data_IF_684095598304
#
_entry.id   IF_684095598304
#
_cell.length_a   1.000
_cell.length_b   1.000
_cell.length_c   1.000
_cell.angle_alpha   90.00
_cell.angle_beta   90.00
_cell.angle_gamma   90.00
#
_symmetry.space_group_name_H-M   'P 1'
#
loop_
_entity.id
_entity.type
_entity.pdbx_description
1 polymer ?
#
# COMPACT_ATOMS: atom_id res chain seq x y z
N UNK A 1 5.40 -11.52 4.07
CA UNK A 1 4.39 -10.06 3.31
C UNK A 1 3.34 -10.80 3.52
N UNK A 2 2.91 -11.54 3.24
CA UNK A 2 1.34 -12.38 3.44
C UNK A 2 0.85 -12.45 4.42
N UNK A 3 1.14 -12.81 5.31
CA UNK A 3 0.76 -12.94 6.73
C UNK A 3 0.77 -11.33 7.28
N UNK A 4 1.61 -10.20 7.02
CA UNK A 4 1.18 -8.94 6.70
C UNK A 4 -0.38 -8.49 6.48
N UNK A 5 -0.21 -8.50 4.85
CA UNK A 5 -1.24 -8.33 4.26
C UNK A 5 -2.92 -9.13 5.36
N UNK A 6 -2.81 -10.46 5.74
CA UNK A 6 -3.50 -11.14 6.86
C UNK A 6 -3.97 -10.05 7.67
N UNK A 7 -2.76 -10.14 8.17
CA UNK A 7 -2.46 -8.88 10.02
C UNK A 7 -3.61 -7.65 9.76
N UNK A 8 -3.09 -6.86 8.33
CA UNK A 8 -3.52 -5.75 8.21
C UNK A 8 -4.63 -5.54 7.93
N UNK A 9 -5.33 -6.32 7.16
CA UNK A 9 -7.19 -6.50 6.73
C UNK A 9 -7.38 -6.96 7.74
N UNK A 10 -6.59 -8.04 8.72
CA UNK A 10 -8.14 -8.19 10.27
C UNK A 10 -8.01 -6.63 11.18
N UNK A 11 -6.46 -6.47 11.12
CA UNK A 11 -6.79 -5.05 12.31
C UNK A 11 -7.51 -3.81 11.76
N UNK A 12 -7.66 -3.76 10.13
CA UNK A 12 -8.92 -2.62 9.16
C UNK A 12 -9.91 -3.12 10.13
N UNK A 13 -10.19 -4.79 9.85
CA UNK A 13 -11.59 -5.22 9.97
C UNK A 13 -12.18 -4.79 11.94
N UNK A 14 -10.89 -5.21 12.42
CA UNK A 14 -11.30 -4.94 13.81
C UNK A 14 -11.61 -3.33 14.43
N UNK A 15 -10.73 -2.73 13.94
CA UNK A 15 -10.77 -1.23 14.15
C UNK A 15 -12.00 -0.60 13.72
N UNK A 16 -12.31 -0.75 12.39
CA UNK A 16 -14.02 -0.39 11.85
C UNK A 16 -14.82 -0.53 12.62
N UNK A 17 -14.76 -2.07 13.18
CA UNK A 17 -15.85 -2.58 13.91
C UNK A 17 -15.92 -1.93 15.15
N UNK A 18 -15.14 -1.14 15.63
CA UNK A 18 -14.90 -0.67 16.92
C UNK A 18 -15.30 1.05 16.66
N UNK A 19 -15.51 1.30 15.43
CA UNK A 19 -15.26 3.16 15.37
C UNK A 19 -14.44 3.94 15.27
N UNK A 20 -13.13 3.09 15.56
CA UNK A 20 -11.91 3.49 16.07
C UNK A 20 -10.75 4.26 14.59
N UNK A 21 -11.12 5.52 14.27
CA UNK A 21 -9.92 5.48 13.01
C UNK A 21 -10.64 6.12 11.69
N UNK A 22 -9.94 6.18 10.59
CA UNK A 22 -11.20 6.58 9.53
C UNK A 22 -11.16 5.75 8.16
N UNK A 23 -12.24 6.16 7.76
CA UNK A 23 -12.07 5.95 6.60
C UNK A 23 -11.69 6.74 5.43
N UNK A 24 -10.56 6.08 4.76
CA UNK A 24 -10.79 6.55 3.21
C UNK A 24 -10.95 5.50 1.95
N UNK A 25 -11.94 6.69 1.51
CA UNK A 25 -12.53 6.79 0.24
C UNK A 25 -12.05 7.38 -1.09
N UNK A 26 -11.00 8.25 -0.79
CA UNK A 26 -10.47 8.62 -2.35
C UNK A 26 -9.28 8.19 -2.04
N UNK A 27 -9.11 9.04 -3.53
CA UNK A 27 -7.30 8.64 -3.63
C UNK A 27 -6.50 9.74 -2.85
N UNK A 28 -5.18 9.81 -2.48
CA UNK A 28 -4.93 10.70 -1.45
C UNK A 28 -5.23 12.16 -0.71
N UNK A 29 -5.82 12.41 0.06
CA UNK A 29 -6.51 14.04 0.34
C UNK A 29 -7.98 14.40 -0.33
N UNK A 30 -8.35 12.82 -0.75
CA UNK A 30 -9.61 13.01 -0.63
C UNK A 30 -10.10 13.88 -2.01
N UNK A 31 -8.67 13.71 -2.72
CA UNK A 31 -9.01 13.85 -4.51
C UNK A 31 -10.02 12.57 -5.25
N UNK A 32 -10.72 12.85 -5.91
CA UNK A 32 -11.73 12.26 -6.20
C UNK A 32 -12.39 10.90 -5.70
N UNK A 33 -13.29 11.64 -4.53
CA UNK A 33 -14.11 10.51 -3.78
C UNK A 33 -14.89 10.08 -4.77
N UNK A 34 -15.14 8.74 -4.81
CA UNK A 34 -15.92 7.94 -5.84
C UNK A 34 -15.03 6.85 -6.85
N UNK A 35 -13.92 7.48 -7.08
CA UNK A 35 -13.20 6.83 -7.98
C UNK A 35 -12.00 5.89 -7.37
N UNK A 36 -11.79 6.18 -6.29
CA UNK A 36 -10.22 5.62 -5.21
C UNK A 36 -10.11 4.52 -5.96
N UNK A 37 -11.85 3.90 -5.75
CA UNK A 37 -11.32 2.00 -6.00
C UNK A 37 -10.89 1.64 -7.43
N UNK A 38 -11.66 2.29 -8.40
CA UNK A 38 -10.97 1.94 -9.31
C UNK A 38 -9.45 2.61 -9.74
N UNK A 39 -9.27 3.36 -9.35
CA UNK A 39 -7.76 4.17 -9.37
C UNK A 39 -6.76 3.05 -8.95
N UNK A 40 -6.97 2.85 -7.45
CA UNK A 40 -6.67 1.59 -6.93
C UNK A 40 -5.97 0.08 -7.91
N UNK A 41 -7.23 -0.29 -8.36
CA UNK A 41 -7.73 -1.03 -9.22
C UNK A 41 -6.15 -1.33 -10.59
N UNK A 42 -6.53 0.00 -11.09
CA UNK A 42 -5.77 0.21 -11.75
C UNK A 42 -4.08 0.52 -12.23
N UNK A 43 -4.20 1.03 -10.82
CA UNK A 43 -2.73 1.23 -10.43
C UNK A 43 -1.75 -0.07 -10.45
N UNK A 44 -2.43 -1.07 -9.02
CA UNK A 44 -2.21 -2.18 -8.87
C UNK A 44 -1.84 -3.03 -9.77
N UNK A 45 -2.80 -2.80 -11.04
CA UNK A 45 -2.52 -3.84 -12.04
C UNK A 45 -1.19 -3.40 -12.92
N UNK A 46 -1.47 -2.26 -13.33
CA UNK A 46 -0.82 -1.81 -13.90
C UNK A 46 0.95 -2.12 -13.18
N UNK A 47 1.24 -1.96 -11.85
CA UNK A 47 2.44 -2.79 -11.30
C UNK A 47 2.90 -3.64 -11.29
N UNK A 48 1.41 -4.38 -10.99
CA UNK A 48 1.90 -6.08 -10.71
C UNK A 48 2.68 -6.29 -11.82
N UNK A 49 1.77 -5.75 -13.24
CA UNK A 49 1.81 -6.27 -14.59
C UNK A 49 3.57 -5.61 -15.03
N UNK A 50 4.05 -4.19 -14.57
CA UNK A 50 5.32 -3.63 -14.84
C UNK A 50 6.39 -4.35 -14.10
N UNK A 51 6.20 -5.15 -12.75
CA UNK A 51 6.56 -5.78 -11.89
C UNK A 51 7.26 -7.30 -12.67
N UNK A 52 6.45 -7.92 -13.25
CA UNK A 52 6.50 -9.20 -13.72
C UNK A 52 7.04 -9.09 -15.40
N UNK A 53 6.54 -8.19 -15.90
CA UNK A 53 7.63 -7.13 -17.09
C UNK A 53 9.09 -7.24 -17.29
N UNK A 54 9.45 -6.69 -16.45
CA UNK A 54 10.64 -5.71 -15.85
C UNK A 54 11.63 -6.61 -14.99
N UNK A 55 11.36 -7.66 -14.40
CA UNK A 55 11.56 -8.30 -13.13
C UNK A 55 12.79 -8.72 -13.96
N UNK A 56 13.90 -8.86 -13.64
CA UNK A 56 15.48 -8.99 -14.09
C UNK A 56 16.16 -9.51 -13.12
N UNK A 57 16.41 -11.29 -12.55
CA UNK A 57 17.47 -11.33 -11.41
C UNK A 57 16.99 -11.61 -10.41
N UNK A 58 17.47 -11.53 -9.02
CA UNK A 58 17.10 -11.81 -8.05
C UNK A 58 15.71 -11.13 -7.63
N UNK A 59 14.47 -11.17 -6.67
CA UNK A 59 13.71 -10.26 -5.98
C UNK A 59 13.63 -8.80 -4.99
N UNK A 60 13.45 -8.35 -5.37
CA UNK A 60 13.65 -7.10 -5.30
C UNK A 60 13.31 -6.81 -3.70
N UNK A 61 13.41 -6.94 -2.35
CA UNK A 61 12.36 -7.30 -1.32
C UNK A 61 11.35 -5.66 -1.09
N UNK A 62 12.53 -4.72 -1.66
CA UNK A 62 11.40 -3.14 -1.82
C UNK A 62 10.16 -3.58 -2.74
N UNK A 63 10.62 -4.23 -4.02
CA UNK A 63 9.33 -4.35 -4.63
C UNK A 63 8.05 -5.09 -4.48
N UNK A 64 8.53 -6.38 -3.83
CA UNK A 64 7.71 -7.41 -2.67
C UNK A 64 6.52 -6.65 -1.76
N UNK A 65 7.71 -5.65 -0.96
CA UNK A 65 6.57 -4.71 -0.30
C UNK A 65 5.72 -3.73 -0.30
N UNK A 66 5.89 -3.44 -1.89
CA UNK A 66 4.98 -2.40 -2.83
C UNK A 66 3.55 -3.26 -3.30
N UNK A 67 4.16 -5.14 -3.40
CA UNK A 67 3.25 -5.68 -4.02
C UNK A 67 2.07 -5.79 -2.86
N UNK A 68 2.37 -6.60 -2.06
CA UNK A 68 1.95 -6.57 -0.58
C UNK A 68 1.28 -5.93 0.00
N UNK A 69 1.95 -4.72 -0.06
CA UNK A 69 1.17 -3.95 1.06
C UNK A 69 0.17 -2.76 0.22
N UNK A 70 0.40 -2.78 -1.16
CA UNK A 70 -0.68 -2.37 -2.27
C UNK A 70 -2.17 -3.52 -1.90
N UNK A 71 -1.67 -4.78 -2.11
CA UNK A 71 -2.64 -5.70 -1.96
C UNK A 71 -3.88 -5.54 -0.81
N UNK A 72 -2.95 -5.53 0.06
CA UNK A 72 -3.89 -5.02 1.70
C UNK A 72 -4.44 -3.64 1.37
N UNK A 73 -4.26 -3.04 0.93
CA UNK A 73 -5.14 -1.42 0.74
C UNK A 73 -6.00 -1.76 -0.30
N UNK A 74 -5.66 -2.75 -1.64
CA UNK A 74 -6.85 -2.72 -2.56
C UNK A 74 -8.05 -4.04 -2.11
N UNK A 75 -7.43 -4.89 -0.92
CA UNK A 75 -8.55 -5.66 -0.71
C UNK A 75 -9.96 -4.94 0.34
N UNK A 76 -9.60 -3.90 1.14
CA UNK A 76 -10.79 -3.35 1.85
C UNK A 76 -11.30 -2.14 1.02
N UNK A 77 -10.73 -1.55 -0.40
CA UNK A 77 -11.26 -1.30 -1.31
C UNK A 77 -12.62 -1.96 -1.97
N UNK A 78 -12.46 -3.41 -2.35
CA UNK A 78 -13.02 -4.11 -3.12
C UNK A 78 -14.37 -4.11 -1.94
N UNK A 79 -14.35 -4.80 -0.80
CA UNK A 79 -15.16 -5.23 0.29
C UNK A 79 -16.29 -3.99 0.66
N UNK A 80 -15.50 -2.93 1.40
CA UNK A 80 -15.93 -1.68 1.67
C UNK A 80 -15.45 -0.43 1.17
N UNK A 81 -15.67 -0.23 -0.30
CA UNK A 81 -15.52 0.88 -0.63
C UNK A 81 -14.27 1.72 -0.03
N UNK A 82 -13.67 1.31 0.67
CA UNK A 82 -12.39 2.49 0.91
C UNK A 82 -11.78 1.58 1.88
N UNK A 83 -10.28 1.94 2.24
CA UNK A 83 -9.15 1.68 3.49
C UNK A 83 -9.83 2.28 4.77
N UNK A 84 -9.51 1.28 5.75
CA UNK A 84 -9.82 1.81 7.10
C UNK A 84 -8.50 2.19 7.94
N UNK A 85 -8.13 3.29 7.93
CA UNK A 85 -7.03 3.69 8.84
C UNK A 85 -6.70 4.08 10.06
N UNK A 86 -5.98 3.37 10.84
CA UNK A 86 -6.31 2.96 12.20
C UNK A 86 -5.36 3.01 13.45
N UNK A 87 -3.77 4.25 12.63
CA UNK A 87 -2.79 4.27 13.46
C UNK A 87 -2.61 5.96 13.10
N UNK A 88 -2.23 6.78 14.03
CA UNK A 88 -2.69 8.33 13.94
C UNK A 88 -0.83 8.36 14.45
N UNK A 89 -0.45 9.55 13.61
CA UNK A 89 0.75 10.16 14.24
C UNK A 89 0.65 11.43 14.87
N UNK A 90 0.76 11.55 16.49
CA UNK A 90 0.54 12.23 17.57
C UNK A 90 0.47 13.74 16.69
N UNK A 91 1.94 13.63 16.19
CA UNK A 91 2.25 15.25 16.15
C UNK A 91 1.61 16.02 14.87
N UNK A 92 0.96 15.17 13.91
CA UNK A 92 0.51 15.54 12.67
C UNK A 92 -0.99 14.51 12.30
N UNK A 93 -1.92 15.21 12.32
CA UNK A 93 -3.42 14.38 12.07
C UNK A 93 -3.19 13.32 10.45
N UNK A 94 -2.23 12.32 10.47
CA UNK A 94 -2.35 11.66 9.79
C UNK A 94 -2.34 10.38 9.87
N UNK A 95 -3.27 9.91 9.29
CA UNK A 95 -3.67 8.31 9.41
C UNK A 95 -3.49 7.39 8.55
N UNK A 96 -2.99 6.43 8.93
CA UNK A 96 -2.49 5.38 7.88
C UNK A 96 -2.69 3.99 8.60
N UNK A 97 -2.62 2.70 7.79
CA UNK A 97 -2.48 1.80 8.51
C UNK A 97 -0.80 0.59 8.26
N UNK A 98 -0.87 -0.45 8.52
CA UNK A 98 0.24 -1.27 8.05
C UNK A 98 0.49 -1.69 6.39
N UNK A 99 0.10 -1.38 5.36
CA UNK A 99 -0.14 -1.35 4.25
C UNK A 99 0.84 -0.37 3.64
N UNK A 100 0.55 1.16 4.37
CA UNK A 100 0.70 1.97 4.18
C UNK A 100 2.68 2.27 4.67
N UNK A 101 3.06 1.64 5.65
CA UNK A 101 3.92 1.18 6.28
C UNK A 101 5.23 0.52 5.68
N UNK A 102 4.00 -0.49 4.84
CA UNK A 102 5.23 -1.10 3.94
C UNK A 102 5.42 -1.22 2.85
N UNK A 103 4.18 0.11 2.27
CA UNK A 103 4.61 0.84 0.97
C UNK A 103 5.50 1.88 1.10
N UNK A 104 5.42 2.64 2.12
CA UNK A 104 6.66 3.83 2.13
C UNK A 104 8.13 2.87 2.21
N UNK A 105 8.00 1.53 3.06
CA UNK A 105 9.45 0.61 3.28
C UNK A 105 9.82 0.51 1.91
N UNK A 106 8.86 0.06 1.01
CA UNK A 106 8.98 -0.46 -0.07
C UNK A 106 9.39 0.69 -1.06
N UNK A 107 8.85 1.33 -1.04
CA UNK A 107 9.76 2.73 -1.99
C UNK A 107 11.33 3.46 -1.16
N UNK A 108 11.28 3.41 -0.20
CA UNK A 108 12.10 3.89 0.80
C UNK A 108 13.25 2.79 0.69
N UNK A 109 13.17 1.61 0.46
CA UNK A 109 13.98 0.37 0.17
C UNK A 109 14.37 0.49 -1.39
N UNK A 110 13.56 0.63 -1.92
CA UNK A 110 13.64 0.51 -3.75
C UNK A 110 14.71 1.62 -4.31
N UNK A 111 14.18 2.89 -3.61
CA UNK A 111 15.56 4.17 -3.35
C UNK A 111 17.20 4.06 -3.47
N UNK A 112 17.00 3.15 -2.29
CA UNK A 112 18.33 3.27 -1.48
C UNK A 112 18.19 2.22 -2.03
N UNK A 113 17.89 0.81 -2.79
CA UNK A 113 19.21 -0.33 -3.21
C UNK A 113 18.95 -0.03 -4.80
N UNK A 114 18.46 1.02 -5.61
CA UNK A 114 18.02 0.41 -7.31
C UNK A 114 18.71 1.25 -7.66
N UNK A 115 20.06 1.14 -8.50
CA UNK A 115 20.32 -0.25 -9.29
C UNK A 115 21.61 -1.31 -8.97
N UNK A 116 21.35 -2.46 -10.10
CA UNK A 116 22.65 -2.99 -9.50
C UNK A 116 23.12 -2.29 -10.16
N UNK A 117 23.35 -1.36 -11.09
CA UNK A 117 24.02 -1.02 -12.04
C UNK A 117 24.57 0.30 -11.28
N UNK A 118 25.68 0.50 -10.12
CA UNK A 118 25.93 1.29 -10.06
C UNK A 118 27.40 0.86 -10.86
N UNK A 119 27.13 1.55 -12.65
CA UNK A 119 27.93 2.27 -13.37
C UNK A 119 28.56 3.13 -12.40
N UNK A 120 29.10 3.37 -11.80
CA UNK A 120 30.13 4.48 -11.33
C UNK A 120 31.14 4.79 -12.34
N UNK A 121 30.70 6.07 -12.90
CA UNK A 121 31.59 6.88 -13.88
C UNK A 121 32.62 7.42 -13.05
#
# INVERSE_FOLDING_TARGET
MMAMVVLDVFLQSYFRGRGMGMINQGVSFGLLSGFGTTIAVIVYIVFVFAYFRFKSGRDNLGLLLLIFGGLGNLLPRLIWGGVWDYLCLPIFPFWFNLSDVMISLGVVSYILMGDGNTDIV
#
